data_IF_104998462745
#
_entry.id   IF_104998462745
#
_cell.length_a   1.000
_cell.length_b   1.000
_cell.length_c   1.000
_cell.angle_alpha   90.00
_cell.angle_beta   90.00
_cell.angle_gamma   90.00
#
_symmetry.space_group_name_H-M   'P 1'
#
loop_
_entity.id
_entity.type
_entity.pdbx_description
1 polymer ?
#
# COMPACT_ATOMS: atom_id res chain seq x y z
N UNK A 1 5.45 5.35 15.38
CA UNK A 1 5.58 4.45 14.14
C UNK A 1 4.30 4.14 13.71
N UNK A 2 4.22 3.48 12.04
CA UNK A 2 2.78 2.41 12.11
C UNK A 2 2.80 1.63 12.79
N UNK A 3 3.91 0.76 12.76
CA UNK A 3 3.57 -0.23 13.74
C UNK A 3 3.26 -0.64 15.36
N UNK A 4 2.96 0.37 15.82
CA UNK A 4 2.46 1.24 17.10
C UNK A 4 1.09 0.54 16.94
N UNK A 5 0.41 1.19 15.88
CA UNK A 5 -1.01 1.35 15.45
C UNK A 5 -1.54 -0.09 15.28
N UNK A 6 -0.36 -0.65 14.34
CA UNK A 6 -0.86 -2.12 14.47
C UNK A 6 -0.43 -3.00 15.50
N UNK A 7 -0.24 -2.64 16.55
CA UNK A 7 0.00 -3.59 17.82
C UNK A 7 1.44 -4.51 17.82
N UNK A 8 2.22 -4.47 16.65
CA UNK A 8 3.67 -5.22 16.30
C UNK A 8 4.49 -5.07 17.20
N UNK A 9 4.38 -3.76 17.81
CA UNK A 9 5.63 -2.91 18.26
C UNK A 9 6.04 -4.52 19.93
N UNK A 10 5.02 -4.90 19.94
CA UNK A 10 4.97 -6.19 20.75
C UNK A 10 5.29 -8.27 20.28
N UNK A 11 5.39 -7.71 19.38
CA UNK A 11 5.78 -9.13 18.20
C UNK A 11 7.01 -9.81 18.76
N UNK A 12 7.03 -11.50 18.98
CA UNK A 12 7.95 -12.10 19.52
C UNK A 12 9.44 -11.78 18.91
N UNK A 13 9.75 -11.29 17.47
CA UNK A 13 10.98 -10.83 16.59
C UNK A 13 11.58 -9.88 17.30
N UNK A 14 10.95 -9.00 18.24
CA UNK A 14 11.25 -8.03 18.95
C UNK A 14 11.33 -7.76 20.63
N UNK A 15 10.66 -8.95 21.07
CA UNK A 15 10.73 -9.07 22.50
C UNK A 15 11.59 -10.67 22.82
N UNK A 16 11.24 -11.45 22.33
CA UNK A 16 12.07 -12.63 22.67
C UNK A 16 13.46 -12.39 22.55
N UNK A 17 14.32 -12.49 23.68
CA UNK A 17 15.50 -12.79 23.73
C UNK A 17 16.64 -13.27 22.48
N UNK A 18 17.33 -13.26 22.11
CA UNK A 18 17.92 -13.51 20.80
C UNK A 18 17.12 -13.86 19.37
N UNK A 19 16.12 -13.07 19.02
CA UNK A 19 15.69 -12.97 17.87
C UNK A 19 16.50 -11.79 17.26
N UNK A 20 16.21 -12.03 15.67
CA UNK A 20 16.96 -10.80 14.97
C UNK A 20 17.13 -9.53 15.48
N UNK A 21 15.65 -9.11 15.94
CA UNK A 21 15.15 -7.58 15.92
C UNK A 21 14.85 -7.45 17.45
N UNK A 22 15.50 -8.33 18.89
CA UNK A 22 15.38 -8.22 20.02
C UNK A 22 15.89 -6.71 20.42
N UNK A 23 15.05 -6.04 20.77
CA UNK A 23 14.91 -4.76 21.77
C UNK A 23 15.25 -3.62 20.36
N UNK A 24 14.95 -3.95 18.98
CA UNK A 24 15.13 -3.30 17.96
C UNK A 24 13.66 -3.25 17.51
N UNK A 25 12.65 -2.47 17.50
CA UNK A 25 11.27 -2.61 17.28
C UNK A 25 11.54 -1.11 16.10
N UNK A 26 12.56 -0.03 15.81
CA UNK A 26 12.75 0.32 14.62
C UNK A 26 13.46 -0.46 13.52
N UNK A 27 14.45 -1.34 13.61
CA UNK A 27 14.97 -2.06 12.97
C UNK A 27 13.98 -3.33 12.22
N UNK A 28 12.82 -3.49 13.17
CA UNK A 28 11.77 -4.72 12.81
C UNK A 28 10.98 -3.73 11.84
N UNK A 29 10.71 -2.46 12.12
CA UNK A 29 9.69 -1.94 11.17
C UNK A 29 10.43 -1.05 9.66
N UNK A 30 11.31 -1.04 9.79
CA UNK A 30 12.41 -0.94 8.50
C UNK A 30 12.48 -2.14 7.84
N UNK A 31 12.00 -3.28 8.27
CA UNK A 31 12.69 -4.44 7.41
C UNK A 31 10.88 -4.89 7.32
N UNK A 32 10.36 -4.83 7.64
CA UNK A 32 8.42 -4.65 7.30
C UNK A 32 7.96 -4.07 6.54
N UNK A 33 8.15 -2.43 6.27
CA UNK A 33 7.57 -1.56 5.64
C UNK A 33 7.93 -1.00 4.74
N UNK A 34 7.63 -0.85 3.47
CA UNK A 34 8.54 0.34 2.27
C UNK A 34 8.09 1.70 2.31
N UNK A 35 8.61 2.30 2.98
CA UNK A 35 8.50 3.77 2.26
C UNK A 35 8.91 4.51 1.10
N UNK A 36 8.14 5.43 0.49
CA UNK A 36 8.84 6.27 -0.56
C UNK A 36 8.50 7.65 -0.17
N UNK A 37 9.54 8.44 -0.89
CA UNK A 37 9.85 9.85 -1.15
C UNK A 37 8.96 10.53 -2.03
N UNK A 38 7.50 11.06 -1.60
CA UNK A 38 7.02 12.03 -2.51
C UNK A 38 7.58 12.75 -3.17
N UNK A 39 7.32 12.84 -4.90
CA UNK A 39 7.96 13.81 -5.75
C UNK A 39 7.45 15.22 -5.50
N UNK A 40 6.14 15.55 -5.09
CA UNK A 40 5.56 16.67 -4.68
C UNK A 40 5.53 17.23 -3.61
N UNK A 41 5.62 16.75 -2.55
CA UNK A 41 5.58 17.23 -0.89
C UNK A 41 6.93 16.66 -0.41
N UNK A 42 7.67 15.85 -1.00
CA UNK A 42 9.30 15.54 -0.42
C UNK A 42 9.43 15.05 1.08
N UNK A 43 7.71 14.71 1.34
CA UNK A 43 7.79 13.84 2.73
C UNK A 43 7.63 12.11 2.02
N UNK A 44 8.38 11.73 2.95
CA UNK A 44 8.32 10.02 3.09
C UNK A 44 6.76 9.43 3.19
N UNK A 45 6.32 8.65 2.57
CA UNK A 45 4.73 8.35 2.78
C UNK A 45 5.23 6.72 2.59
N UNK A 46 3.57 5.50 3.28
CA UNK A 46 3.93 4.18 2.99
C UNK A 46 3.40 3.70 1.84
N UNK A 47 4.34 2.31 1.45
CA UNK A 47 3.73 1.94 0.23
C UNK A 47 3.32 0.65 0.43
N UNK A 48 3.52 0.29 1.85
CA UNK A 48 3.29 -1.56 1.89
C UNK A 48 3.88 -1.93 2.60
N UNK A 49 3.80 -3.55 2.56
CA UNK A 49 4.92 -4.19 3.48
C UNK A 49 6.20 -4.38 2.53
N UNK A 50 7.14 -4.05 2.82
CA UNK A 50 8.31 -4.85 1.91
C UNK A 50 8.20 -6.03 1.26
N UNK A 51 7.55 -6.93 1.68
CA UNK A 51 7.51 -8.43 0.98
C UNK A 51 6.30 -8.11 0.43
N UNK A 52 5.50 -7.05 -0.14
CA UNK A 52 4.96 -7.33 -1.43
C UNK A 52 5.85 -6.85 -2.50
N UNK A 53 7.00 -6.25 -1.94
CA UNK A 53 7.76 -5.28 -2.79
C UNK A 53 9.12 -6.23 -3.44
N UNK A 54 9.36 -7.65 -2.64
CA UNK A 54 10.36 -8.32 -2.80
C UNK A 54 9.65 -9.11 -3.61
N UNK A 55 8.61 -9.54 -4.61
CA UNK A 55 7.87 -9.49 -5.34
C UNK A 55 8.26 -9.07 -6.96
N UNK A 56 8.59 -7.82 -6.92
CA UNK A 56 8.89 -6.85 -7.82
C UNK A 56 10.14 -7.02 -7.48
N UNK A 57 10.92 -7.62 -8.75
CA UNK A 57 12.46 -7.17 -8.94
C UNK A 57 12.66 -6.15 -8.70
N UNK A 58 14.28 -6.08 -7.82
CA UNK A 58 15.16 -4.74 -7.54
C UNK A 58 15.48 -3.97 -8.57
N UNK A 59 14.37 -3.74 -9.10
CA UNK A 59 14.99 -2.76 -10.58
C UNK A 59 14.90 -1.15 -10.07
N UNK A 60 15.86 -0.24 -10.11
CA UNK A 60 16.36 0.97 -9.62
C UNK A 60 15.56 2.09 -10.64
N UNK A 61 14.83 1.39 -11.80
CA UNK A 61 14.33 2.11 -12.98
C UNK A 61 12.90 2.42 -13.02
N UNK A 62 12.51 3.13 -12.26
CA UNK A 62 11.29 3.65 -12.45
C UNK A 62 11.63 4.95 -11.77
N UNK A 63 10.77 6.06 -12.72
CA UNK A 63 10.62 7.53 -13.08
C UNK A 63 10.29 8.03 -11.58
N UNK A 64 10.81 8.57 -10.92
CA UNK A 64 10.92 9.20 -9.33
C UNK A 64 9.79 10.39 -9.35
N UNK A 65 8.88 10.89 -10.58
CA UNK A 65 8.13 11.61 -10.71
C UNK A 65 6.33 10.74 -10.70
N UNK A 66 6.63 9.75 -10.85
CA UNK A 66 5.21 8.92 -10.65
C UNK A 66 5.17 8.25 -9.06
N UNK A 67 6.13 8.38 -8.14
CA UNK A 67 6.08 8.20 -6.38
C UNK A 67 5.21 9.46 -6.10
N UNK A 68 4.30 9.18 -5.96
CA UNK A 68 3.66 10.53 -5.31
C UNK A 68 2.61 10.02 -3.94
N UNK A 69 2.51 10.43 -2.95
CA UNK A 69 1.66 10.02 -1.50
C UNK A 69 0.34 10.40 -2.11
N UNK A 70 -0.72 9.61 -1.61
CA UNK A 70 -2.43 9.79 -1.30
C UNK A 70 -2.56 11.29 -1.22
N UNK A 71 -2.35 12.00 -0.42
CA UNK A 71 -2.37 13.02 -0.20
C UNK A 71 -2.10 14.50 -1.22
N UNK A 72 -1.15 13.83 -2.12
CA UNK A 72 -0.72 14.71 -3.16
C UNK A 72 -1.17 14.53 -5.00
N UNK A 73 -2.16 12.70 -4.30
CA UNK A 73 -2.80 12.39 -5.70
C UNK A 73 -4.30 12.28 -5.69
N UNK A 74 -4.67 13.01 -4.59
CA UNK A 74 -6.25 12.51 -4.09
C UNK A 74 -7.30 12.80 -4.53
N UNK A 75 -7.83 12.06 -6.14
CA UNK A 75 -8.62 11.96 -7.36
C UNK A 75 -9.87 12.08 -7.10
N UNK A 76 -10.05 11.21 -5.41
CA UNK A 76 -11.56 11.18 -5.07
C UNK A 76 -12.06 12.27 -4.09
N UNK A 77 -11.17 13.13 -3.82
CA UNK A 77 -11.17 14.17 -2.59
C UNK A 77 -12.00 13.47 -1.20
N UNK A 78 -10.90 12.64 -0.72
CA UNK A 78 -11.22 11.81 0.16
C UNK A 78 -11.65 12.82 1.26
N UNK A 79 -12.42 12.10 2.52
CA UNK A 79 -12.75 12.42 3.97
C UNK A 79 -11.64 12.54 4.45
N UNK A 80 -10.82 14.07 4.87
CA UNK A 80 -10.18 14.32 5.94
C UNK A 80 -10.20 13.47 7.09
N UNK A 81 -9.37 12.54 7.46
CA UNK A 81 -9.09 12.45 8.67
C UNK A 81 -9.25 13.32 9.91
N UNK A 82 -10.29 13.34 10.53
CA UNK A 82 -10.04 14.05 11.61
C UNK A 82 -9.21 14.04 12.86
N UNK A 83 -8.43 12.76 13.09
CA UNK A 83 -7.15 13.43 14.14
C UNK A 83 -5.63 13.66 12.68
N UNK A 84 -5.40 13.13 11.84
CA UNK A 84 -4.08 13.56 10.79
C UNK A 84 -5.01 13.70 9.28
N UNK A 85 -6.07 14.62 9.41
CA UNK A 85 -6.09 15.03 7.59
C UNK A 85 -5.73 14.60 6.69
N UNK A 86 -4.89 14.29 5.79
CA UNK A 86 -4.44 13.81 4.54
C UNK A 86 -2.90 12.77 5.00
N UNK A 87 -2.82 13.28 6.24
CA UNK A 87 -0.78 13.14 5.58
C UNK A 87 -0.99 11.42 6.06
N UNK A 88 -1.38 10.51 6.58
CA UNK A 88 -1.65 9.36 6.36
C UNK A 88 -2.65 8.76 5.42
N UNK A 89 -3.08 9.51 4.76
CA UNK A 89 -3.87 9.45 3.32
C UNK A 89 -3.06 8.33 2.57
N UNK A 90 -4.09 7.17 2.46
CA UNK A 90 -3.65 5.90 1.23
C UNK A 90 -4.22 5.25 0.02
N UNK A 91 -4.07 5.17 -0.79
CA UNK A 91 -5.22 4.65 -1.97
C UNK A 91 -4.31 3.10 -1.85
N UNK A 92 -6.06 2.25 -2.62
CA UNK A 92 -5.66 1.09 -3.23
C UNK A 92 -5.16 1.11 -4.62
N UNK A 93 -4.65 0.36 -4.68
CA UNK A 93 -3.87 0.11 -6.08
C UNK A 93 -5.31 -0.42 -7.22
N UNK A 94 -5.42 0.04 -8.24
CA UNK A 94 -6.90 0.14 -8.90
C UNK A 94 -6.69 -1.13 -9.57
N UNK A 95 -5.47 -2.06 -9.68
CA UNK A 95 -5.85 -3.31 -10.21
C UNK A 95 -5.73 -4.96 -8.96
N UNK A 96 -5.20 -4.24 -7.67
CA UNK A 96 -5.51 -5.43 -6.75
C UNK A 96 -5.54 -4.99 -5.67
N UNK A 97 -6.00 -5.92 -4.24
CA UNK A 97 -6.10 -5.30 -3.12
C UNK A 97 -4.39 -5.63 -2.68
N UNK A 98 -4.04 -4.50 -2.35
CA UNK A 98 -2.82 -3.76 -2.73
C UNK A 98 -2.62 -2.38 -2.13
N UNK A 99 -2.14 -1.77 -1.25
CA UNK A 99 -2.13 -0.33 -1.00
C UNK A 99 -1.01 0.33 -2.24
N UNK A 100 -1.60 1.36 -2.95
CA UNK A 100 -0.66 1.89 -3.96
C UNK A 100 0.83 2.34 -3.68
N UNK A 101 1.47 2.72 -4.55
CA UNK A 101 2.93 3.02 -4.22
C UNK A 101 3.17 4.39 -5.04
N UNK A 102 2.95 3.88 -6.93
CA UNK A 102 3.04 4.61 -7.80
C UNK A 102 1.29 5.35 -8.06
N UNK A 103 1.54 7.07 -8.90
CA UNK A 103 0.31 7.73 -9.35
C UNK A 103 0.88 7.97 -10.69
N UNK A 104 0.33 7.17 -11.57
CA UNK A 104 0.94 7.41 -13.23
C UNK A 104 -0.26 7.99 -13.83
N UNK A 105 0.32 8.66 -14.97
CA UNK A 105 -0.66 9.57 -15.47
C UNK A 105 -1.96 10.33 -15.57
N UNK A 106 -1.26 11.03 -14.23
CA UNK A 106 -2.50 11.85 -13.54
C UNK A 106 -3.37 11.09 -13.13
N UNK A 107 -4.01 9.76 -12.70
CA UNK A 107 -5.33 9.28 -12.74
C UNK A 107 -5.23 7.97 -11.87
N UNK A 108 -4.29 7.48 -12.30
CA UNK A 108 -4.30 5.59 -11.97
C UNK A 108 -2.94 5.55 -10.77
N UNK A 109 -3.36 4.91 -9.84
CA UNK A 109 -2.76 4.58 -8.49
C UNK A 109 -2.52 2.82 -8.61
N UNK A 110 -1.10 2.13 -8.77
CA UNK A 110 -0.29 1.33 -9.12
C UNK A 110 0.42 0.63 -7.27
N UNK A 111 0.31 -0.83 -6.64
CA UNK A 111 0.99 -1.15 -6.49
C UNK A 111 2.64 -1.45 -7.35
N UNK A 112 3.81 -1.72 -6.94
CA UNK A 112 4.97 -1.70 -7.49
C UNK A 112 4.60 -3.30 -8.29
N UNK A 113 4.31 -4.64 -8.00
CA UNK A 113 3.83 -5.35 -9.00
C UNK A 113 3.20 -5.44 -10.18
N UNK A 114 1.93 -4.68 -10.15
CA UNK A 114 0.95 -4.03 -11.05
C UNK A 114 2.00 -2.77 -11.72
N UNK A 115 2.53 -2.08 -11.38
CA UNK A 115 3.37 -0.95 -12.04
C UNK A 115 3.98 -1.61 -12.87
N UNK A 116 4.95 -2.50 -12.25
CA UNK A 116 6.24 -3.51 -13.12
C UNK A 116 5.24 -3.95 -14.53
N UNK A 117 3.78 -4.42 -14.70
CA UNK A 117 3.16 -5.30 -15.86
C UNK A 117 2.22 -3.88 -15.59
N UNK A 118 2.43 -2.61 -16.09
CA UNK A 118 1.37 -1.65 -16.11
C UNK A 118 0.91 -1.65 -17.59
N UNK A 119 1.57 -1.93 -18.80
CA UNK A 119 1.02 -2.04 -19.66
C UNK A 119 0.29 -3.26 -19.82
N UNK A 120 0.07 -4.46 -19.29
CA UNK A 120 -0.34 -5.78 -19.23
C UNK A 120 -1.47 -5.27 -18.47
N UNK A 121 -1.72 -4.94 -17.66
CA UNK A 121 -2.68 -3.95 -16.58
C UNK A 121 -3.64 -3.30 -17.11
N UNK A 122 -2.77 -2.60 -17.56
CA UNK A 122 -4.01 -1.57 -18.74
C UNK A 122 -4.73 -1.93 -19.63
N UNK A 123 -4.19 -2.92 -20.04
CA UNK A 123 -4.68 -3.69 -21.75
C UNK A 123 -6.00 -4.90 -21.56
N UNK A 124 -5.88 -5.18 -19.97
CA UNK A 124 -6.80 -6.16 -19.22
C UNK A 124 -8.56 -5.25 -19.08
N UNK A 125 -9.29 -5.44 -19.88
CA UNK A 125 -11.04 -4.87 -19.76
C UNK A 125 -11.38 -5.19 -17.97
N UNK A 126 -12.08 -4.38 -17.59
CA UNK A 126 -12.22 -4.33 -15.81
C UNK A 126 -13.02 -5.65 -15.82
N UNK A 127 -14.41 -5.66 -16.75
CA UNK A 127 -14.98 -6.99 -16.28
C UNK A 127 -14.34 -8.64 -16.30
N UNK A 128 -12.77 -8.54 -17.06
CA UNK A 128 -11.65 -9.65 -16.93
C UNK A 128 -11.05 -9.33 -15.82
N UNK A 129 -10.69 -8.29 -15.05
CA UNK A 129 -9.94 -8.30 -14.13
C UNK A 129 -10.77 -9.06 -12.74
N UNK A 130 -9.60 -9.47 -11.86
CA UNK A 130 -9.65 -10.80 -10.46
C UNK A 130 -10.54 -9.59 -9.76
N UNK A 131 -11.86 -9.96 -8.92
CA UNK A 131 -12.75 -9.48 -8.11
C UNK A 131 -11.86 -10.21 -6.83
N UNK A 132 -12.24 -9.24 -6.05
CA UNK A 132 -12.07 -9.29 -4.52
C UNK A 132 -12.12 -10.74 -3.99
N UNK A 133 -10.86 -11.29 -3.49
CA UNK A 133 -9.69 -10.86 -3.22
C UNK A 133 -9.18 -10.81 -4.35
N UNK A 134 -8.06 -10.20 -4.80
CA UNK A 134 -7.79 -9.67 -6.22
C UNK A 134 -5.88 -9.21 -5.97
N UNK A 135 -4.98 -10.10 -6.18
CA UNK A 135 -3.88 -10.22 -5.85
C UNK A 135 -2.96 -9.37 -7.50
N UNK A 136 -1.70 -9.21 -7.07
CA UNK A 136 -1.09 -7.87 -8.10
C UNK A 136 -1.29 -9.10 -9.78
N UNK A 137 -0.97 -8.24 -11.02
CA UNK A 137 -0.80 -8.64 -11.94
C UNK A 137 -2.00 -9.70 -12.27
N UNK A 138 -2.95 -8.81 -11.89
CA UNK A 138 -4.09 -10.09 -12.34
C UNK A 138 -4.67 -11.47 -12.00
N UNK A 139 -4.21 -11.72 -11.30
CA UNK A 139 -3.80 -12.76 -9.97
C UNK A 139 -5.41 -12.55 -9.33
N UNK A 140 -6.22 -13.62 -9.30
CA UNK A 140 -7.25 -14.34 -8.75
C UNK A 140 -6.67 -15.26 -6.90
N UNK A 141 -6.99 -14.34 -6.10
CA UNK A 141 -6.57 -14.45 -4.86
C UNK A 141 -7.70 -16.08 -4.04
N UNK A 142 -7.60 -17.05 -3.38
CA UNK A 142 -8.38 -17.71 -2.90
C UNK A 142 -8.91 -16.88 -1.63
N UNK A 143 -9.95 -18.10 -1.17
CA UNK A 143 -11.13 -17.32 -0.18
C UNK A 143 -12.06 -15.78 -0.29
N UNK A 144 -12.63 -14.93 0.84
CA UNK A 144 -13.73 -14.28 0.61
C UNK A 144 -13.00 -12.86 1.39
N UNK A 145 -11.80 -13.07 2.15
CA UNK A 145 -11.20 -12.16 2.94
C UNK A 145 -10.13 -10.88 2.10
N UNK A 146 -10.72 -9.80 1.79
CA UNK A 146 -9.95 -9.08 1.30
C UNK A 146 -7.96 -8.30 2.04
N UNK A 147 -7.27 -8.31 1.45
CA UNK A 147 -6.07 -8.32 2.06
C UNK A 147 -5.81 -7.10 2.55
N UNK A 148 -6.87 -6.09 2.24
CA UNK A 148 -7.01 -4.71 2.63
C UNK A 148 -7.73 -4.49 4.09
N UNK A 149 -8.21 -5.60 4.04
CA UNK A 149 -9.28 -5.74 5.37
C UNK A 149 -10.90 -4.77 5.56
N UNK A 150 -10.98 -4.11 3.78
CA UNK A 150 -12.03 -3.30 3.73
C UNK A 150 -12.79 -3.45 2.73
N UNK A 151 -13.72 -2.93 2.70
CA UNK A 151 -15.13 -3.09 1.57
C UNK A 151 -14.89 -2.11 0.46
N UNK A 152 -14.51 -2.39 -0.81
CA UNK A 152 -14.04 -1.16 -1.29
C UNK A 152 -15.00 -1.52 -2.93
N UNK A 153 -14.77 -1.07 -4.27
CA UNK A 153 -15.20 -0.77 -5.29
C UNK A 153 -14.50 -2.03 -6.19
N UNK A 154 -15.46 -2.57 -7.11
CA UNK A 154 -14.64 -3.62 -8.32
C UNK A 154 -13.32 -3.07 -8.41
N UNK A 155 -12.48 -4.50 -8.65
CA UNK A 155 -11.23 -4.24 -9.21
C UNK A 155 -11.24 -3.14 -10.52
N UNK A 156 -10.33 -2.46 -10.62
CA UNK A 156 -10.63 -1.80 -11.64
C UNK A 156 -10.80 0.11 -12.22
N UNK A 157 -11.37 0.35 -10.49
CA UNK A 157 -11.55 1.24 -10.05
C UNK A 157 -10.58 1.88 -8.64
N UNK A 158 -10.74 3.51 -8.73
CA UNK A 158 -9.72 4.09 -7.76
C UNK A 158 -10.61 4.21 -6.28
N UNK A 159 -10.05 4.02 -5.40
CA UNK A 159 -10.39 3.76 -4.15
C UNK A 159 -9.44 4.41 -2.80
N UNK A 160 -9.91 5.63 -2.03
CA UNK A 160 -9.29 6.58 -1.07
C UNK A 160 -9.74 5.49 0.18
N UNK A 161 -8.28 4.61 0.77
CA UNK A 161 -8.62 3.81 1.97
C UNK A 161 -8.82 4.32 3.09
N UNK A 162 -8.24 6.07 2.97
CA UNK A 162 -8.81 7.36 3.71
C UNK A 162 -7.07 7.21 4.43
N UNK A 163 -7.43 6.69 6.05
CA UNK A 163 -6.29 7.37 6.89
C UNK A 163 -5.28 5.99 7.55
N UNK A 164 -4.52 5.55 6.48
CA UNK A 164 -3.57 4.35 7.40
C UNK A 164 -3.38 3.28 8.62
N UNK A 165 -3.36 5.00 9.43
CA UNK A 165 -3.31 4.63 10.86
C UNK A 165 -4.34 4.20 11.40
N UNK A 166 -5.30 4.89 11.66
CA UNK A 166 -6.87 4.69 11.84
C UNK A 166 -7.41 3.46 11.40
N UNK A 167 -7.07 3.45 10.31
CA UNK A 167 -7.44 1.97 9.53
C UNK A 167 -7.11 0.85 10.34
N UNK A 168 -5.81 0.99 10.63
CA UNK A 168 -5.49 -0.25 11.39
C UNK A 168 -5.39 -0.40 12.94
N UNK A 169 -5.83 1.06 13.83
CA UNK A 169 -5.80 1.03 15.22
C UNK A 169 -7.83 0.23 14.98
N UNK A 170 -8.61 0.63 14.30
CA UNK A 170 -9.56 -0.50 14.44
C UNK A 170 -9.93 -1.64 14.80
N UNK A 171 -8.74 -2.42 14.36
CA UNK A 171 -8.75 -4.23 14.11
C UNK A 171 -8.29 -4.85 15.82
N UNK A 172 -7.82 -3.53 16.65
CA UNK A 172 -7.42 -4.87 17.83
C UNK A 172 -8.08 -4.30 19.11
#
# INVERSE_FOLDING_TARGET
>A
MRMEYEGLHKSEAITTPGARFHNDPAGFAMNRYAYYVCYKCKKAYFGGEARCDAEAGQGDDYDPSELICGACSDVSRAQMCSKHGTDFLEYKCRYCCSVAVFFCFGTTHFCNACHDDFQKMTSVPKEELPHCPAGPKGKQLEGTECPLHVVHPPTGEEFALGCGVCRNAHTF
#
